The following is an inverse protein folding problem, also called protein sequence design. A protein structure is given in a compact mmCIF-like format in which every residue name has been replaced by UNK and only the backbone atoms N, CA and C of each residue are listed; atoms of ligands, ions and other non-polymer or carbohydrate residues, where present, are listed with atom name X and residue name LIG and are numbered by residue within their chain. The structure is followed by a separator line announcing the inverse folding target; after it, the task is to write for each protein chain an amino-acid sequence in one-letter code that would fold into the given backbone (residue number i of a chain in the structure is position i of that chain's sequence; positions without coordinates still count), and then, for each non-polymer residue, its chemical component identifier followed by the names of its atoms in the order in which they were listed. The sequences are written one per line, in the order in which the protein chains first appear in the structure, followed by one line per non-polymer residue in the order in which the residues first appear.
data_IF_762873936769
#
_entry.id   IF_762873936769
#
_cell.length_a   1.000
_cell.length_b   1.000
_cell.length_c   1.000
_cell.angle_alpha   90.00
_cell.angle_beta   90.00
_cell.angle_gamma   90.00
#
_symmetry.space_group_name_H-M   'P 1'
#
loop_
_entity.id
_entity.type
_entity.pdbx_description
1 polymer ?
#
# COMPACT_ATOMS: atom_id res chain seq x y z
N UNK A 1 18.76 1.51 13.21
CA UNK A 1 18.52 0.07 12.36
C UNK A 1 19.26 0.71 11.34
N UNK A 2 20.38 -0.35 10.84
CA UNK A 2 21.32 -0.03 9.61
C UNK A 2 20.42 -0.42 8.62
N UNK A 3 20.53 0.09 7.70
CA UNK A 3 19.98 -0.21 5.95
C UNK A 3 20.61 -0.71 5.08
N UNK A 4 20.50 -1.99 4.30
CA UNK A 4 21.16 -2.74 3.70
C UNK A 4 20.66 -2.47 1.97
N UNK A 5 21.34 -1.80 1.82
CA UNK A 5 21.19 -1.28 0.02
C UNK A 5 21.73 -1.77 -0.76
N UNK A 6 20.59 -2.87 -1.48
CA UNK A 6 21.15 -3.47 -2.57
C UNK A 6 21.92 -3.13 -4.10
N UNK A 7 22.63 -3.90 -4.52
CA UNK A 7 23.87 -3.97 -5.36
C UNK A 7 23.21 -3.23 -6.65
N UNK A 8 21.65 -3.31 -7.00
CA UNK A 8 20.84 -2.89 -7.92
C UNK A 8 20.11 -1.78 -7.90
N UNK A 9 20.59 -0.88 -6.85
CA UNK A 9 20.38 0.32 -6.58
C UNK A 9 21.37 1.47 -7.24
N UNK A 10 20.87 1.94 -8.17
CA UNK A 10 22.01 3.40 -8.49
C UNK A 10 22.41 4.22 -7.70
N UNK A 11 23.32 4.64 -7.92
CA UNK A 11 24.76 5.20 -6.38
C UNK A 11 23.63 6.82 -6.60
N UNK A 12 23.24 7.49 -7.50
CA UNK A 12 22.42 8.51 -7.16
C UNK A 12 20.81 8.29 -6.89
N UNK A 13 20.46 6.72 -6.50
CA UNK A 13 18.75 6.83 -6.14
C UNK A 13 19.37 6.28 -4.63
N UNK A 14 20.28 5.76 -3.77
CA UNK A 14 20.47 5.39 -2.56
C UNK A 14 19.72 6.21 -1.70
N UNK A 15 20.07 7.01 -1.79
CA UNK A 15 19.06 8.15 -0.60
C UNK A 15 17.50 8.06 -0.85
N UNK A 16 17.05 8.06 -1.47
CA UNK A 16 15.58 7.62 -1.94
C UNK A 16 14.95 6.41 -1.75
N UNK A 17 16.04 5.36 -1.60
CA UNK A 17 15.41 4.14 -1.49
C UNK A 17 15.70 3.71 0.46
N UNK A 18 16.79 4.65 0.64
CA UNK A 18 16.43 5.03 2.31
C UNK A 18 15.47 5.44 2.87
N UNK A 19 15.17 6.18 2.26
CA UNK A 19 13.98 7.29 2.66
C UNK A 19 12.58 6.58 2.52
N UNK A 20 12.37 5.96 1.18
CA UNK A 20 11.29 5.05 1.49
C UNK A 20 11.41 3.51 1.98
N UNK A 21 12.35 3.14 2.53
CA UNK A 21 12.85 2.07 3.22
C UNK A 21 12.72 2.52 4.65
N UNK A 22 12.61 4.05 5.48
CA UNK A 22 12.11 4.69 6.55
C UNK A 22 10.71 4.81 6.26
N UNK A 23 9.91 5.22 5.59
CA UNK A 23 8.76 5.36 5.57
C UNK A 23 7.95 3.76 5.47
N UNK A 24 8.33 3.43 4.47
CA UNK A 24 7.84 2.06 4.79
C UNK A 24 7.54 0.79 5.99
N UNK A 25 8.88 1.31 6.77
CA UNK A 25 9.04 0.66 8.41
C UNK A 25 8.70 1.10 9.56
N UNK A 26 8.44 3.03 9.05
CA UNK A 26 8.44 3.90 10.14
C UNK A 26 9.77 3.97 11.51
N UNK A 27 11.07 3.53 10.97
CA UNK A 27 12.10 3.48 11.00
C UNK A 27 12.47 1.85 11.86
N UNK A 28 11.43 1.15 11.77
CA UNK A 28 11.93 -0.12 12.96
C UNK A 28 12.25 -1.15 12.16
N UNK A 29 12.72 -1.02 10.10
CA UNK A 29 12.60 -1.97 9.95
C UNK A 29 11.94 -3.08 9.93
N UNK A 30 10.47 -2.61 10.30
CA UNK A 30 9.13 -4.00 10.30
C UNK A 30 8.41 -3.41 9.13
N UNK A 31 7.65 -4.33 8.42
CA UNK A 31 6.81 -3.44 7.52
C UNK A 31 5.33 -4.16 7.69
N UNK A 32 4.73 -3.68 7.97
CA UNK A 32 3.31 -3.66 8.28
C UNK A 32 2.19 -3.11 6.60
N UNK A 33 2.21 -4.38 5.85
CA UNK A 33 1.78 -4.11 4.44
C UNK A 33 0.37 -4.66 4.18
N UNK A 34 -0.66 -3.14 4.27
CA UNK A 34 -1.72 -3.71 3.93
C UNK A 34 -2.02 -4.35 2.52
N UNK A 35 -2.87 -5.13 2.22
CA UNK A 35 -3.07 -5.93 0.93
C UNK A 35 -4.18 -5.59 0.13
N UNK A 36 -4.41 -4.87 -0.88
CA UNK A 36 -5.45 -4.36 -1.57
C UNK A 36 -5.84 -5.14 -3.27
N UNK A 37 -4.74 -5.74 -3.20
CA UNK A 37 -4.58 -6.17 -4.45
C UNK A 37 -5.81 -7.69 -4.91
N UNK A 38 -6.35 -7.94 -3.75
CA UNK A 38 -7.29 -9.43 -4.09
C UNK A 38 -8.60 -9.05 -4.91
N UNK A 39 -8.57 -8.28 -5.45
CA UNK A 39 -9.98 -7.47 -6.45
C UNK A 39 -9.68 -7.82 -8.03
N UNK A 40 -8.12 -8.23 -8.26
CA UNK A 40 -8.13 -8.72 -9.52
C UNK A 40 -7.71 -10.28 -9.45
N UNK A 41 -7.13 -10.77 -7.80
CA UNK A 41 -7.08 -12.24 -7.24
C UNK A 41 -8.00 -13.28 -7.62
N UNK A 42 -8.95 -12.71 -6.54
CA UNK A 42 -10.60 -13.00 -6.36
C UNK A 42 -11.78 -12.59 -6.60
N UNK A 43 -11.85 -11.67 -7.46
CA UNK A 43 -12.61 -11.07 -8.40
C UNK A 43 -13.56 -10.43 -7.49
N UNK A 44 -15.00 -10.63 -7.43
CA UNK A 44 -15.50 -9.91 -6.70
C UNK A 44 -16.25 -10.62 -5.51
N UNK A 45 -15.37 -11.89 -4.97
CA UNK A 45 -15.97 -13.11 -4.06
C UNK A 45 -15.75 -12.58 -2.69
N UNK A 46 -14.62 -11.90 -2.36
CA UNK A 46 -14.21 -11.13 -1.21
C UNK A 46 -15.36 -9.64 -1.20
N UNK A 47 -15.15 -8.76 -1.89
CA UNK A 47 -15.65 -7.94 -1.89
C UNK A 47 -17.53 -7.67 -1.80
N UNK A 48 -17.87 -8.88 -2.08
CA UNK A 48 -19.88 -9.09 -2.05
C UNK A 48 -20.17 -10.40 -1.81
N UNK A 49 -21.11 -10.63 -1.04
CA UNK A 49 -21.89 -12.06 -0.48
C UNK A 49 -22.16 -11.64 1.30
N UNK A 50 -22.81 -13.11 1.66
CA UNK A 50 -22.85 -12.98 2.98
C UNK A 50 -22.33 -12.62 3.61
N UNK A 51 -22.45 -11.75 4.79
CA UNK A 51 -21.25 -11.84 6.11
C UNK A 51 -20.34 -10.65 5.46
N UNK A 52 -20.15 -10.32 4.03
CA UNK A 52 -19.34 -9.17 3.73
C UNK A 52 -20.29 -7.76 3.51
N UNK A 53 -19.42 -6.62 4.25
CA UNK A 53 -20.25 -5.29 4.64
C UNK A 53 -20.49 -4.86 3.13
N UNK A 54 -21.12 -4.50 2.68
CA UNK A 54 -21.78 -3.19 1.47
C UNK A 54 -20.72 -2.58 0.87
N UNK A 55 -20.24 -1.87 2.35
CA UNK A 55 -19.08 -1.00 1.72
C UNK A 55 -17.78 -1.25 0.64
N UNK A 56 -17.36 -2.56 1.23
CA UNK A 56 -16.51 -3.60 0.78
C UNK A 56 -16.59 -3.88 -0.75
N UNK A 57 -17.82 -3.68 -1.28
CA UNK A 57 -17.95 -3.57 -2.78
C UNK A 57 -17.41 -2.09 -3.62
N UNK A 58 -17.28 -1.65 -2.69
CA UNK A 58 -16.93 0.10 -3.26
C UNK A 58 -15.07 -0.03 -3.51
N UNK A 59 -14.30 0.03 -4.21
CA UNK A 59 -13.10 0.30 -4.04
C UNK A 59 -12.18 0.76 -3.36
N UNK A 60 -12.78 2.13 -3.33
CA UNK A 60 -12.75 3.17 -2.54
C UNK A 60 -12.20 2.87 -0.96
N UNK A 61 -13.28 1.96 -0.59
CA UNK A 61 -13.04 1.76 1.11
C UNK A 61 -11.79 1.31 1.21
N UNK A 62 -10.74 0.54 0.77
CA UNK A 62 -9.58 0.20 1.00
C UNK A 62 -8.99 1.51 1.11
N UNK A 63 -8.68 2.46 0.38
CA UNK A 63 -8.38 3.63 0.45
C UNK A 63 -8.47 4.56 1.59
N UNK A 64 -9.87 4.42 2.31
CA UNK A 64 -10.29 5.11 3.23
C UNK A 64 -10.04 4.34 4.45
N UNK A 65 -9.90 3.07 3.83
CA UNK A 65 -8.94 2.57 5.62
C UNK A 65 -7.42 2.57 5.39
N UNK A 66 -6.68 2.70 4.58
CA UNK A 66 -5.17 2.87 4.67
C UNK A 66 -4.98 4.51 4.74
N UNK A 67 -6.43 5.65 4.33
CA UNK A 67 -5.95 6.87 4.69
C UNK A 67 -6.18 7.08 6.03
N UNK A 68 -6.77 5.92 7.20
CA UNK A 68 -6.73 6.57 8.82
C UNK A 68 -6.13 5.29 9.27
N UNK A 69 -5.64 4.24 8.35
CA UNK A 69 -4.95 3.39 9.64
C UNK A 69 -3.27 3.41 9.44
N UNK A 70 -2.44 2.91 10.62
CA UNK A 70 -1.22 2.61 10.97
C UNK A 70 -0.78 1.66 10.11
N UNK A 71 -0.70 2.01 9.00
CA UNK A 71 0.25 1.19 7.76
C UNK A 71 1.50 1.41 7.51
N UNK A 72 2.58 0.96 7.26
CA UNK A 72 3.94 0.89 6.59
C UNK A 72 3.19 1.04 5.09
N UNK A 73 3.09 0.11 4.36
CA UNK A 73 2.24 0.50 2.88
C UNK A 73 0.68 0.16 2.42
N UNK A 74 0.77 0.56 1.72
CA UNK A 74 -0.47 -0.06 0.83
C UNK A 74 -0.77 -0.44 -0.17
N UNK A 75 -0.88 -1.77 -0.52
CA UNK A 75 -0.04 -2.53 -1.75
C UNK A 75 -1.41 -2.49 -2.74
N UNK A 76 -1.50 -2.08 -3.93
CA UNK A 76 -2.63 -1.89 -4.75
C UNK A 76 -2.24 -1.76 -6.01
N UNK A 77 -3.54 -2.50 -7.44
CA UNK A 77 -2.60 -2.39 -8.44
C UNK A 77 -2.62 -0.67 -8.85
N UNK A 78 -1.95 -0.46 -10.04
CA UNK A 78 -1.58 0.65 -10.69
C UNK A 78 -3.13 1.52 -10.85
N UNK A 79 -3.97 0.64 -11.20
CA UNK A 79 -4.87 1.46 -12.15
C UNK A 79 -6.12 1.99 -10.60
N UNK A 80 -5.44 1.17 -9.96
CA UNK A 80 -6.82 1.65 -8.69
C UNK A 80 -5.96 2.64 -8.23
N UNK A 81 -4.66 2.73 -8.17
CA UNK A 81 -4.14 3.82 -7.44
C UNK A 81 -3.52 5.01 -8.77
N UNK A 82 -3.86 5.19 -9.62
CA UNK A 82 -4.26 6.03 -10.60
C UNK A 82 -5.46 6.92 -10.30
N UNK A 83 -6.56 6.47 -9.97
CA UNK A 83 -8.09 6.48 -9.72
C UNK A 83 -8.18 7.75 -8.75
N UNK A 84 -7.50 6.38 -7.72
CA UNK A 84 -8.16 7.05 -6.30
C UNK A 84 -6.41 8.10 -5.65
N UNK A 85 -5.52 7.63 -5.76
CA UNK A 85 -4.37 8.03 -5.37
C UNK A 85 -4.22 9.66 -5.24
N UNK A 86 -4.80 10.31 -6.27
CA UNK A 86 -4.35 11.87 -5.99
C UNK A 86 -5.54 12.00 -4.86
N UNK A 87 -6.64 11.86 -4.65
CA UNK A 87 -8.10 11.82 -3.13
C UNK A 87 -7.17 11.62 -1.97
N UNK A 88 -6.21 10.69 -1.69
CA UNK A 88 -5.41 9.92 -0.57
C UNK A 88 -4.12 9.93 -0.91
N UNK A 89 -3.22 10.97 -1.25
CA UNK A 89 -1.50 11.56 -1.74
C UNK A 89 -0.65 11.16 0.16
N UNK A 90 -1.39 11.28 1.10
CA UNK A 90 -0.23 10.69 2.39
C UNK A 90 -0.38 9.53 2.61
N UNK A 91 -0.86 8.66 1.43
CA UNK A 91 -0.65 7.05 2.28
C UNK A 91 0.84 6.44 0.89
N UNK A 92 1.36 5.73 2.06
CA UNK A 92 3.09 5.10 1.29
C UNK A 92 1.79 4.06 0.20
N UNK A 93 2.44 4.33 -1.02
CA UNK A 93 2.02 2.68 -1.92
C UNK A 93 2.98 1.87 -2.24
N UNK A 94 2.33 0.76 -2.65
CA UNK A 94 3.50 -0.52 -3.28
C UNK A 94 2.59 -0.81 -4.72
#
# INVERSE_FOLDING_TARGET
MTIHIPGDVPPDMRSVYESNFKTMTHDTGRMMLFAGDQKIEHLNDDFYGEGITKEDNNPEHLFKIAGKAHIGVFASQLGLIARYGLDYKNIPYL
#
